data_IF_567231093988
#
_entry.id   IF_567231093988
#
_cell.length_a   1.000
_cell.length_b   1.000
_cell.length_c   1.000
_cell.angle_alpha   90.00
_cell.angle_beta   90.00
_cell.angle_gamma   90.00
#
_symmetry.space_group_name_H-M   'P 1'
#
loop_
_entity.id
_entity.type
_entity.pdbx_description
1 polymer ?
#
# COMPACT_ATOMS: atom_id res chain seq x y z
N UNK A 1 25.63 -28.95 -0.75
CA UNK A 1 25.05 -27.52 -0.47
C UNK A 1 24.78 -27.46 -2.10
N UNK A 2 23.07 -26.83 -2.56
CA UNK A 2 22.84 -26.23 -4.00
C UNK A 2 23.33 -24.97 -3.98
N UNK A 3 24.41 -24.62 -4.83
CA UNK A 3 24.91 -23.50 -5.35
C UNK A 3 23.95 -22.40 -5.07
N UNK A 4 24.36 -21.10 -5.45
CA UNK A 4 23.52 -19.43 -5.49
C UNK A 4 22.66 -19.99 -5.91
N UNK A 5 22.81 -20.54 -7.51
CA UNK A 5 21.29 -20.63 -8.52
C UNK A 5 20.50 -22.15 -8.64
N UNK A 6 19.67 -22.42 -8.25
CA UNK A 6 19.41 -23.37 -8.31
C UNK A 6 17.74 -23.36 -9.07
N UNK A 7 17.94 -23.93 -10.21
CA UNK A 7 16.34 -24.26 -11.01
C UNK A 7 15.19 -24.77 -10.47
N UNK A 8 14.08 -24.74 -9.58
CA UNK A 8 12.92 -25.04 -9.17
C UNK A 8 12.86 -25.69 -10.57
N UNK A 9 12.11 -25.59 -11.64
CA UNK A 9 10.87 -26.00 -12.35
C UNK A 9 12.05 -25.81 -14.37
N UNK A 10 10.83 -26.33 -15.28
CA UNK A 10 11.33 -25.97 -16.58
C UNK A 10 11.62 -24.21 -17.01
N UNK A 11 10.98 -23.29 -15.72
CA UNK A 11 10.69 -22.20 -16.38
C UNK A 11 11.14 -21.22 -15.40
N UNK A 12 11.72 -21.89 -13.93
CA UNK A 12 11.61 -20.91 -13.20
C UNK A 12 13.17 -21.29 -12.42
N UNK A 13 13.94 -20.33 -12.25
CA UNK A 13 15.69 -20.53 -11.57
C UNK A 13 15.30 -19.35 -10.37
N UNK A 14 15.71 -19.86 -8.91
CA UNK A 14 16.18 -19.20 -7.81
C UNK A 14 17.63 -19.02 -7.87
N UNK A 15 17.83 -17.35 -7.64
CA UNK A 15 19.31 -16.66 -7.65
C UNK A 15 19.13 -15.95 -6.58
N UNK A 16 20.06 -16.38 -5.46
CA UNK A 16 20.84 -15.71 -4.42
C UNK A 16 22.02 -15.62 -4.55
N UNK A 17 22.42 -14.67 -5.87
CA UNK A 17 23.87 -14.48 -6.18
C UNK A 17 23.58 -12.43 -6.20
N UNK A 18 24.33 -11.75 -5.30
CA UNK A 18 24.27 -10.24 -5.72
C UNK A 18 24.81 -9.83 -7.17
N UNK A 19 25.78 -10.60 -7.90
CA UNK A 19 26.15 -10.20 -8.98
C UNK A 19 25.11 -10.09 -10.01
N UNK A 20 23.82 -10.72 -9.67
CA UNK A 20 23.01 -10.92 -10.81
C UNK A 20 21.69 -10.04 -10.39
N UNK A 21 22.03 -9.52 -9.27
CA UNK A 21 20.79 -7.96 -9.08
C UNK A 21 20.99 -7.39 -10.24
N UNK A 22 21.37 -6.15 -10.69
CA UNK A 22 21.49 -5.93 -11.68
C UNK A 22 21.04 -6.31 -13.09
N UNK A 23 21.03 -7.60 -13.35
CA UNK A 23 20.64 -8.25 -14.31
C UNK A 23 19.44 -8.90 -14.21
N UNK A 24 18.76 -9.13 -12.67
CA UNK A 24 17.77 -9.22 -12.70
C UNK A 24 16.67 -8.17 -12.58
N UNK A 25 16.95 -7.26 -11.90
CA UNK A 25 16.45 -5.92 -11.17
C UNK A 25 17.10 -4.38 -12.09
N UNK A 26 17.11 -4.70 -13.67
CA UNK A 26 17.56 -3.87 -14.48
C UNK A 26 17.42 -2.80 -14.50
N UNK A 27 17.92 -1.63 -14.65
CA UNK A 27 17.34 -0.23 -14.34
C UNK A 27 16.79 0.20 -15.65
N UNK A 28 15.69 1.21 -16.19
CA UNK A 28 14.90 1.49 -17.11
C UNK A 28 14.97 1.15 -18.84
N UNK A 29 16.65 1.32 -19.11
CA UNK A 29 17.08 0.87 -20.11
C UNK A 29 16.94 -0.83 -20.80
N UNK A 30 16.68 -1.86 -20.16
CA UNK A 30 15.97 -2.64 -20.00
C UNK A 30 14.45 -3.37 -20.47
N UNK A 31 13.95 -3.78 -21.43
CA UNK A 31 12.40 -4.35 -21.95
C UNK A 31 12.87 -6.05 -21.05
N UNK A 32 11.85 -6.13 -19.73
CA UNK A 32 11.42 -7.25 -20.07
C UNK A 32 9.86 -7.18 -19.60
N UNK A 33 9.45 -7.96 -19.96
CA UNK A 33 7.82 -8.67 -19.70
C UNK A 33 8.03 -9.47 -18.44
N UNK A 34 6.52 -8.89 -17.62
CA UNK A 34 6.28 -10.13 -16.43
C UNK A 34 5.25 -11.43 -16.73
N UNK A 35 6.24 -12.45 -15.95
CA UNK A 35 5.86 -13.79 -16.01
C UNK A 35 3.87 -13.58 -16.26
N UNK A 36 3.23 -13.71 -16.95
CA UNK A 36 1.85 -13.97 -17.25
C UNK A 36 1.04 -15.11 -15.82
N UNK A 37 1.75 -16.37 -16.09
CA UNK A 37 1.35 -17.24 -14.87
C UNK A 37 1.72 -16.81 -13.52
N UNK A 38 2.52 -16.53 -13.62
CA UNK A 38 3.18 -15.86 -12.26
C UNK A 38 2.50 -14.40 -11.27
N UNK A 39 1.95 -13.61 -12.42
CA UNK A 39 1.32 -12.47 -11.73
C UNK A 39 0.03 -12.82 -11.64
N UNK A 40 -0.51 -14.20 -12.11
CA UNK A 40 -2.29 -14.11 -11.99
C UNK A 40 -2.74 -14.57 -10.89
N UNK A 41 -1.62 -14.82 -9.80
CA UNK A 41 -2.20 -15.33 -8.53
C UNK A 41 -2.40 -13.97 -7.65
N UNK A 42 -2.82 -12.44 -8.05
CA UNK A 42 -2.72 -11.20 -7.62
C UNK A 42 -4.63 -11.72 -7.78
N UNK A 43 -4.82 -11.92 -8.54
CA UNK A 43 -6.88 -11.80 -8.84
C UNK A 43 -6.96 -10.43 -9.84
N UNK A 44 -6.23 -9.59 -9.84
CA UNK A 44 -5.78 -8.14 -10.35
C UNK A 44 -5.70 -7.99 -11.54
N UNK A 45 -6.63 -8.50 -12.80
CA UNK A 45 -5.17 -8.64 -14.12
C UNK A 45 -4.92 -7.64 -14.51
N UNK A 46 -5.90 -6.77 -14.63
CA UNK A 46 -6.00 -5.06 -15.36
C UNK A 46 -5.26 -4.09 -14.29
N UNK A 47 -4.72 -4.50 -13.12
CA UNK A 47 -4.00 -3.73 -12.34
C UNK A 47 -2.35 -3.54 -12.83
N UNK A 48 -2.00 -2.57 -12.42
CA UNK A 48 -0.61 -1.96 -12.98
C UNK A 48 0.33 -2.88 -12.66
N UNK A 49 0.13 -3.53 -11.23
CA UNK A 49 1.23 -4.54 -10.98
C UNK A 49 1.27 -6.03 -11.43
N UNK A 50 -0.20 -6.01 -12.31
CA UNK A 50 -0.57 -7.46 -13.36
C UNK A 50 0.07 -7.41 -14.75
N UNK A 51 0.32 -6.39 -14.81
CA UNK A 51 0.31 -5.96 -16.01
C UNK A 51 2.06 -6.67 -16.94
N UNK A 52 1.53 -7.39 -18.22
CA UNK A 52 2.98 -8.22 -18.01
C UNK A 52 3.32 -7.71 -19.40
N UNK A 53 2.89 -6.53 -19.91
CA UNK A 53 3.77 -6.33 -21.24
C UNK A 53 4.35 -4.54 -20.98
N UNK A 54 5.38 -4.75 -20.94
CA UNK A 54 6.72 -3.23 -20.66
C UNK A 54 5.95 -2.28 -20.58
N UNK A 55 5.69 -1.67 -21.81
CA UNK A 55 5.52 -0.25 -21.84
C UNK A 55 3.80 -0.18 -21.94
N UNK A 56 3.26 -1.31 -21.96
CA UNK A 56 1.83 -0.77 -20.99
C UNK A 56 1.73 -0.59 -19.45
N UNK A 57 3.16 -1.77 -18.84
CA UNK A 57 2.99 -1.45 -17.44
C UNK A 57 3.90 -0.24 -17.24
N UNK A 58 4.80 0.66 -18.17
CA UNK A 58 5.22 1.57 -18.19
C UNK A 58 4.47 2.78 -18.15
N UNK A 59 3.51 2.69 -18.96
CA UNK A 59 2.45 3.53 -19.13
C UNK A 59 1.46 3.97 -17.90
N UNK A 60 0.83 3.14 -17.54
CA UNK A 60 -0.05 2.58 -16.34
C UNK A 60 0.79 3.39 -15.08
N UNK A 61 1.85 3.09 -14.99
CA UNK A 61 2.70 3.65 -13.77
C UNK A 61 2.93 5.16 -13.93
N UNK A 62 3.22 5.66 -15.26
CA UNK A 62 3.59 7.00 -15.42
C UNK A 62 2.20 7.35 -15.08
N UNK A 63 1.21 7.13 -15.43
CA UNK A 63 -0.17 8.54 -15.52
C UNK A 63 -0.50 8.52 -13.66
N UNK A 64 0.76 7.63 -12.58
CA UNK A 64 0.68 8.07 -11.13
C UNK A 64 1.62 8.62 -10.72
N UNK A 65 3.02 8.62 -11.44
CA UNK A 65 4.18 8.76 -10.79
C UNK A 65 4.18 9.90 -10.47
N UNK A 66 2.94 11.51 -10.73
CA UNK A 66 4.00 12.28 -9.73
C UNK A 66 2.96 12.66 -8.07
N UNK A 67 1.76 11.53 -8.46
CA UNK A 67 1.76 11.69 -6.52
C UNK A 67 2.51 10.91 -6.17
N UNK A 68 2.92 9.84 -6.36
CA UNK A 68 4.43 9.33 -5.61
C UNK A 68 5.87 10.25 -5.90
N UNK A 69 5.17 11.63 -6.31
CA UNK A 69 6.52 12.55 -5.99
C UNK A 69 6.80 13.37 -4.48
N UNK A 70 7.84 13.21 -4.14
CA UNK A 70 7.75 14.75 -2.94
C UNK A 70 6.85 15.41 -2.49
N UNK A 71 7.16 16.46 -3.46
CA UNK A 71 6.13 17.50 -3.80
C UNK A 71 4.65 16.91 -3.37
N UNK A 72 3.90 16.37 -4.21
CA UNK A 72 2.97 15.50 -4.01
C UNK A 72 2.89 14.59 -2.46
N UNK A 73 3.30 14.16 -1.69
CA UNK A 73 3.56 13.66 -0.73
C UNK A 73 3.49 14.83 0.37
N UNK A 74 4.18 15.37 0.40
CA UNK A 74 4.22 16.66 1.18
C UNK A 74 3.14 17.36 0.98
N UNK A 75 2.35 17.62 0.00
CA UNK A 75 0.80 17.68 0.09
C UNK A 75 -0.12 17.38 0.70
N UNK A 76 -0.21 16.04 0.81
CA UNK A 76 -1.02 15.20 1.83
C UNK A 76 -0.43 15.14 3.69
N UNK A 77 0.98 15.65 3.76
CA UNK A 77 1.64 15.76 5.30
C UNK A 77 0.17 15.95 6.36
N UNK A 78 -0.38 17.02 6.06
CA UNK A 78 -1.13 17.18 7.43
C UNK A 78 -2.20 16.31 7.41
N UNK A 79 -2.89 15.45 6.91
CA UNK A 79 -3.68 14.45 6.70
C UNK A 79 -3.11 13.35 7.29
N UNK A 80 -1.55 13.41 6.95
CA UNK A 80 -0.73 12.18 7.63
C UNK A 80 -1.14 12.43 9.02
N UNK A 81 -0.55 13.86 9.39
CA UNK A 81 -0.03 14.37 10.88
C UNK A 81 -1.84 14.32 11.70
N UNK A 82 -3.17 14.61 11.07
CA UNK A 82 -4.46 13.92 11.61
C UNK A 82 -4.39 13.17 11.88
N UNK A 83 -4.43 12.25 10.97
CA UNK A 83 -4.33 10.14 11.46
C UNK A 83 -3.19 9.74 12.55
N UNK A 84 -2.33 9.69 12.27
CA UNK A 84 -0.88 9.62 13.47
C UNK A 84 -2.14 11.04 14.78
N UNK A 85 -2.45 11.86 15.01
CA UNK A 85 -2.60 12.83 16.08
C UNK A 85 -3.96 11.79 16.73
N UNK A 86 -4.76 11.52 15.23
CA UNK A 86 -6.17 10.39 16.05
C UNK A 86 -5.80 8.66 16.32
N UNK A 87 -5.01 8.30 15.95
CA UNK A 87 -4.38 7.05 16.43
C UNK A 87 -3.29 7.42 18.16
N UNK A 88 -2.94 8.48 18.13
CA UNK A 88 -2.39 9.02 19.89
C UNK A 88 -2.81 9.17 20.31
N UNK A 89 -4.32 9.57 20.21
CA UNK A 89 -5.45 9.98 20.92
C UNK A 89 -5.94 8.40 21.43
N UNK A 90 -5.93 7.42 20.41
CA UNK A 90 -6.57 6.17 20.29
C UNK A 90 -5.96 5.32 21.42
N UNK A 91 -4.33 5.03 21.44
CA UNK A 91 -3.39 4.72 22.35
C UNK A 91 -3.66 4.94 23.61
N UNK A 92 -3.96 6.30 23.77
CA UNK A 92 -4.50 7.03 25.32
C UNK A 92 -5.27 6.48 25.62
N UNK A 93 -6.42 6.20 24.78
CA UNK A 93 -7.55 5.61 25.45
C UNK A 93 -7.71 4.16 25.47
N UNK A 94 -6.75 3.72 25.30
CA UNK A 94 -6.33 1.86 25.17
C UNK A 94 -5.54 1.76 26.27
N UNK A 95 -4.25 2.72 26.55
CA UNK A 95 -3.71 2.95 27.70
C UNK A 95 -4.56 3.08 29.00
N UNK A 96 -5.77 4.29 28.67
CA UNK A 96 -6.17 4.33 30.23
C UNK A 96 -7.75 3.13 30.65
N UNK A 97 -7.88 2.72 29.07
CA UNK A 97 -8.90 1.40 29.73
C UNK A 97 -8.01 0.27 30.32
N UNK A 98 -6.71 0.11 30.12
CA UNK A 98 -5.63 -1.15 30.54
C UNK A 98 -5.93 -2.23 29.22
N UNK A 99 -5.93 -2.10 27.86
CA UNK A 99 -6.62 -2.84 27.12
C UNK A 99 -5.33 -2.89 26.04
N UNK A 100 -4.99 -4.58 25.98
CA UNK A 100 -3.97 -5.02 24.62
C UNK A 100 -3.88 -4.16 23.59
N UNK A 101 -3.28 -3.99 23.24
CA UNK A 101 -3.99 -3.61 21.71
C UNK A 101 -2.93 -4.37 20.50
N UNK A 102 -3.56 -5.02 19.45
CA UNK A 102 -2.83 -5.06 18.40
C UNK A 102 -2.38 -4.00 17.44
N UNK A 103 -1.12 -3.62 17.36
CA UNK A 103 -0.42 -2.65 16.68
C UNK A 103 -0.76 -2.61 15.22
N UNK A 104 -0.28 -4.00 14.78
CA UNK A 104 -0.76 -4.67 12.95
C UNK A 104 -2.40 -4.27 13.01
N UNK A 105 -3.14 -4.25 13.61
CA UNK A 105 -4.73 -3.50 13.63
C UNK A 105 -4.77 -1.84 13.47
N UNK A 106 -4.12 -1.56 14.46
CA UNK A 106 -3.71 -0.20 14.60
C UNK A 106 -3.09 0.45 13.23
N UNK A 107 -2.15 0.51 12.82
CA UNK A 107 -1.46 1.01 11.99
C UNK A 107 -2.26 0.44 10.51
N UNK A 108 -2.38 -0.71 10.17
CA UNK A 108 -3.48 -1.24 8.70
C UNK A 108 -4.68 -0.07 8.87
N UNK A 109 -5.32 0.23 10.12
CA UNK A 109 -6.17 1.27 9.89
C UNK A 109 -6.08 2.67 9.83
N UNK A 110 -4.81 2.91 10.18
CA UNK A 110 -4.32 4.39 10.29
C UNK A 110 -3.58 4.44 8.77
N UNK A 111 -3.54 3.43 8.14
CA UNK A 111 -2.59 3.38 6.42
C UNK A 111 -4.21 3.35 5.28
N UNK A 112 -5.47 2.91 6.35
CA UNK A 112 -5.87 2.52 4.87
C UNK A 112 -7.24 3.97 4.62
N UNK A 113 -6.89 4.44 6.12
CA UNK A 113 -6.90 5.97 5.73
C UNK A 113 -6.99 6.98 5.19
N UNK A 114 -5.65 6.97 5.08
CA UNK A 114 -4.53 7.70 4.53
C UNK A 114 -4.11 7.40 3.05
N UNK A 115 -4.51 6.06 2.76
CA UNK A 115 -4.32 5.93 1.70
C UNK A 115 -5.76 6.08 0.41
N UNK A 116 -6.86 5.79 1.13
CA UNK A 116 -8.63 6.15 0.67
C UNK A 116 -8.28 7.44 0.45
N UNK A 117 -8.24 8.26 1.30
CA UNK A 117 -8.35 10.01 1.37
C UNK A 117 -7.10 10.04 -0.09
N UNK A 118 -5.74 9.33 -0.58
CA UNK A 118 -5.28 9.80 -1.18
C UNK A 118 -5.59 9.27 -2.37
N UNK A 119 -6.27 7.99 -2.59
CA UNK A 119 -6.46 7.32 -3.81
C UNK A 119 -8.23 8.25 -3.99
N UNK A 120 -9.55 8.60 -3.68
CA UNK A 120 -10.09 8.69 -3.53
C UNK A 120 -11.02 10.30 -3.17
N UNK A 121 -10.28 10.75 -2.59
CA UNK A 121 -10.23 12.27 -1.75
C UNK A 121 -11.16 11.97 -0.30
N UNK A 122 -11.28 10.44 -0.04
CA UNK A 122 -12.06 10.52 1.30
C UNK A 122 -11.26 9.37 2.53
N UNK A 123 -11.55 9.35 3.15
CA UNK A 123 -11.01 8.69 4.66
C UNK A 123 -12.11 7.86 4.75
N UNK A 124 -11.99 6.40 5.07
CA UNK A 124 -13.20 5.58 5.52
C UNK A 124 -13.16 5.52 7.01
N UNK A 125 -12.44 6.27 7.39
CA UNK A 125 -12.66 6.18 8.85
C UNK A 125 -12.28 5.20 9.97
N UNK A 126 -11.85 4.22 9.34
CA UNK A 126 -11.00 2.63 9.75
C UNK A 126 -10.70 3.38 11.45
N UNK A 127 -9.52 3.61 11.37
CA UNK A 127 -9.34 4.33 13.01
C UNK A 127 -10.53 4.59 14.32
N UNK A 128 -11.59 5.41 13.41
CA UNK A 128 -12.58 5.42 14.26
C UNK A 128 -13.44 4.75 14.97
N UNK A 129 -13.32 3.21 14.36
CA UNK A 129 -13.97 1.97 14.74
C UNK A 129 -13.72 1.98 15.96
N UNK A 130 -14.16 1.63 17.05
CA UNK A 130 -14.26 1.11 18.52
C UNK A 130 -13.10 -0.22 18.64
N UNK A 131 -13.11 -1.22 17.62
CA UNK A 131 -11.94 -1.92 17.89
C UNK A 131 -10.87 -1.70 16.83
N UNK A 132 -11.16 -0.51 15.68
CA UNK A 132 -10.43 -0.38 14.94
C UNK A 132 -10.77 -1.73 13.60
N UNK A 133 -11.04 -0.69 12.57
CA UNK A 133 -11.49 -1.34 11.20
C UNK A 133 -9.92 -2.19 10.27
N UNK A 134 -10.50 -3.88 9.95
CA UNK A 134 -8.57 -4.19 9.03
C UNK A 134 -9.32 -4.79 8.84
N UNK A 135 -10.13 -4.15 7.55
CA UNK A 135 -10.81 -5.48 6.66
C UNK A 135 -9.72 -5.86 5.33
N UNK A 136 -9.48 -4.79 5.18
CA UNK A 136 -8.57 -4.55 4.02
C UNK A 136 -7.32 -5.00 4.29
N UNK A 137 -6.68 -5.57 5.41
CA UNK A 137 -5.74 -5.99 6.17
C UNK A 137 -6.06 -7.75 6.21
N UNK A 138 -7.34 -8.41 6.54
CA UNK A 138 -8.40 -9.60 6.37
C UNK A 138 -8.09 -9.85 5.11
N UNK A 139 -8.21 -9.27 4.22
CA UNK A 139 -8.61 -9.41 2.69
C UNK A 139 -6.83 -9.83 1.93
N UNK A 140 -5.91 -8.77 2.27
CA UNK A 140 -4.88 -9.29 2.24
C UNK A 140 -4.71 -10.35 2.42
N UNK A 141 -4.42 -11.37 3.69
CA UNK A 141 -3.91 -12.04 4.24
C UNK A 141 -4.80 -13.28 3.71
N UNK A 142 -6.25 -13.31 3.35
CA UNK A 142 -6.76 -14.51 3.09
C UNK A 142 -6.23 -14.63 1.22
N UNK A 143 -5.81 -13.52 0.97
CA UNK A 143 -5.54 -13.62 -0.44
C UNK A 143 -4.09 -14.33 -0.62
N UNK A 144 -3.14 -14.02 0.29
CA UNK A 144 -2.08 -14.24 0.64
C UNK A 144 -1.71 -15.83 1.06
N UNK A 145 -2.89 -16.59 1.74
CA UNK A 145 -2.83 -17.78 2.34
C UNK A 145 -3.60 -18.55 1.48
N UNK A 146 -3.80 -18.29 0.15
CA UNK A 146 -4.56 -18.70 -1.19
C UNK A 146 -3.87 -18.79 -1.76
N UNK A 147 -2.66 -18.49 -2.23
CA UNK A 147 -1.29 -18.05 -3.30
C UNK A 147 -0.85 -19.28 -3.42
N UNK A 148 -0.72 -20.07 -3.06
CA UNK A 148 0.19 -21.50 -3.17
C UNK A 148 -1.28 -22.40 -3.63
N UNK A 149 -2.64 -22.60 -3.57
CA UNK A 149 -3.82 -22.70 -4.20
C UNK A 149 -4.16 -22.28 -5.19
N UNK A 150 -3.84 -21.04 -5.50
CA UNK A 150 -4.30 -20.34 -6.60
C UNK A 150 -3.02 -20.56 -7.71
N UNK A 151 -1.78 -20.56 -7.31
CA UNK A 151 -0.90 -21.04 -8.15
C UNK A 151 -0.87 -22.55 -8.62
N UNK A 152 -1.36 -22.93 -8.14
CA UNK A 152 -1.15 -24.85 -8.81
C UNK A 152 -3.28 -25.10 -9.25
N UNK A 153 -3.89 -24.38 -8.79
CA UNK A 153 -5.14 -24.67 -9.83
C UNK A 153 -6.10 -22.82 -10.01
N UNK A 154 -5.42 -22.89 -11.12
CA UNK A 154 -5.81 -21.23 -11.76
C UNK A 154 -6.88 -20.95 -12.39
N UNK A 155 -7.59 -22.30 -12.38
CA UNK A 155 -8.88 -22.60 -13.01
C UNK A 155 -9.71 -22.13 -11.49
N UNK A 156 -9.73 -22.25 -10.46
CA UNK A 156 -10.68 -22.13 -9.33
C UNK A 156 -10.87 -20.65 -8.99
N UNK A 157 -9.82 -19.71 -8.79
CA UNK A 157 -9.82 -18.37 -8.82
C UNK A 157 -10.55 -18.13 -10.91
N UNK A 158 -10.37 -18.18 -11.75
CA UNK A 158 -11.05 -18.11 -12.97
C UNK A 158 -12.66 -18.13 -12.87
N UNK A 159 -12.68 -19.63 -12.16
CA UNK A 159 -14.28 -20.02 -11.74
C UNK A 159 -14.94 -19.07 -10.85
N UNK A 160 -14.01 -18.74 -9.57
CA UNK A 160 -14.95 -18.17 -8.18
C UNK A 160 -14.89 -16.52 -8.52
N UNK A 161 -14.62 -15.78 -9.53
CA UNK A 161 -14.72 -14.32 -10.94
C UNK A 161 -15.80 -14.42 -11.29
N UNK A 162 -16.37 -15.50 -11.78
CA UNK A 162 -17.67 -15.79 -12.22
C UNK A 162 -18.76 -16.13 -12.09
N UNK A 163 -18.77 -16.70 -10.81
CA UNK A 163 -19.79 -16.67 -9.12
C UNK A 163 -20.32 -15.08 -9.23
N UNK A 164 -21.29 -15.51 -9.56
CA UNK A 164 -22.71 -14.15 -9.61
C UNK A 164 -22.30 -14.15 -7.40
N UNK A 165 -21.87 -12.89 -6.85
CA UNK A 165 -21.45 -12.47 -6.11
C UNK A 165 -22.26 -12.40 -4.60
N UNK A 166 -23.77 -13.08 -4.92
CA UNK A 166 -24.64 -13.66 -4.00
C UNK A 166 -23.63 -15.37 -3.18
N UNK A 167 -23.82 -16.32 -4.28
CA UNK A 167 -23.09 -17.06 -3.97
C UNK A 167 -21.92 -16.74 -3.71
N UNK A 168 -21.25 -15.80 -3.71
CA UNK A 168 -18.95 -15.80 -2.74
C UNK A 168 -20.13 -15.39 -1.41
N UNK A 169 -21.09 -14.74 -1.11
CA UNK A 169 -21.64 -14.15 0.02
C UNK A 169 -21.50 -15.35 0.82
N UNK A 170 -22.23 -16.45 0.08
CA UNK A 170 -23.12 -17.32 1.00
C UNK A 170 -21.79 -18.50 1.42
N UNK A 171 -20.91 -18.46 0.44
CA UNK A 171 -20.14 -20.18 0.94
C UNK A 171 -18.75 -18.99 1.93
N UNK A 172 -18.78 -18.01 1.40
CA UNK A 172 -17.71 -17.00 2.91
C UNK A 172 -18.07 -15.70 3.30
N UNK A 173 -19.38 -16.07 4.51
CA UNK A 173 -19.75 -14.81 5.18
C UNK A 173 -18.53 -13.88 5.80
N UNK A 174 -17.99 -14.50 6.11
CA UNK A 174 -16.94 -13.08 6.47
C UNK A 174 -16.26 -12.11 5.76
N UNK A 175 -15.93 -12.91 3.98
CA UNK A 175 -15.74 -11.72 3.03
C UNK A 175 -16.77 -10.81 2.94
N UNK A 176 -17.78 -10.54 3.08
CA UNK A 176 -18.47 -9.49 2.78
C UNK A 176 -18.17 -8.18 3.13
N UNK A 177 -17.31 -7.67 3.73
CA UNK A 177 -16.35 -6.66 3.75
C UNK A 177 -15.27 -6.42 2.68
N UNK A 178 -14.96 -7.68 2.11
CA UNK A 178 -14.06 -7.22 0.67
C UNK A 178 -14.96 -7.04 -0.19
N UNK A 179 -15.92 -7.71 -0.46
CA UNK A 179 -17.45 -7.25 -0.98
C UNK A 179 -17.89 -5.62 -1.45
N UNK A 180 -17.90 -5.75 0.46
CA UNK A 180 -18.53 -3.70 0.14
C UNK A 180 -17.66 -2.88 0.00
N UNK A 181 -16.15 -3.57 0.40
CA UNK A 181 -14.81 -1.73 -0.66
C UNK A 181 -14.71 -2.50 -1.69
N UNK A 182 -14.90 -3.39 -2.62
CA UNK A 182 -15.06 -4.02 -4.15
C UNK A 182 -16.55 -2.91 -4.55
N UNK A 183 -17.70 -3.45 -3.87
CA UNK A 183 -18.71 -2.64 -4.19
C UNK A 183 -18.72 -0.83 -3.89
N UNK A 184 -18.07 -0.51 -2.77
CA UNK A 184 -17.65 0.99 -2.16
C UNK A 184 -16.68 1.64 -3.55
N UNK A 185 -15.52 0.96 -3.78
CA UNK A 185 -14.73 1.72 -5.21
C UNK A 185 -15.04 1.32 -6.49
N UNK A 186 -16.32 -0.07 -6.73
CA UNK A 186 -17.35 0.37 -8.05
C UNK A 186 -18.35 1.84 -7.84
N UNK A 187 -18.50 1.65 -6.74
CA UNK A 187 -19.83 3.04 -6.86
C UNK A 187 -18.78 4.09 -6.95
N UNK A 188 -17.97 4.41 -6.38
CA UNK A 188 -16.78 5.64 -6.56
C UNK A 188 -16.32 5.64 -8.00
N UNK A 189 -16.10 4.79 -8.48
CA UNK A 189 -15.14 4.43 -9.73
C UNK A 189 -16.24 4.82 -11.05
N UNK A 190 -17.57 4.45 -10.47
CA UNK A 190 -19.19 4.29 -11.72
C UNK A 190 -19.58 5.98 -11.76
N UNK A 191 -19.47 6.54 -10.09
CA UNK A 191 -19.67 8.17 -10.13
C UNK A 191 -18.66 9.04 -10.78
N UNK A 192 -17.39 8.61 -10.57
CA UNK A 192 -16.28 9.35 -11.67
C UNK A 192 -16.44 9.30 -12.71
N UNK A 193 -16.65 7.97 -13.35
CA UNK A 193 -16.77 8.48 -15.29
C UNK A 193 -18.42 8.59 -15.73
N UNK A 194 -19.10 8.27 -14.45
CA UNK A 194 -20.92 8.81 -15.01
C UNK A 194 -21.32 9.82 -14.58
N UNK A 195 -21.02 10.49 -13.41
CA UNK A 195 -21.32 11.68 -12.80
C UNK A 195 -21.03 13.14 -13.13
N UNK A 196 -22.18 13.45 -13.58
CA UNK A 196 -22.22 15.55 -13.59
C UNK A 196 -21.96 16.18 -12.01
N UNK A 197 -22.16 15.00 -11.50
CA UNK A 197 -21.70 15.35 -9.78
C UNK A 197 -20.40 14.73 -9.51
N UNK A 198 -19.48 14.76 -10.30
CA UNK A 198 -17.91 14.77 -9.30
C UNK A 198 -17.55 16.36 -9.24
N UNK A 199 -18.65 16.78 -9.00
CA UNK A 199 -18.16 18.65 -8.48
C UNK A 199 -18.22 17.97 -6.95
N UNK A 200 -16.99 17.38 -6.57
CA UNK A 200 -16.24 17.38 -4.93
C UNK A 200 -17.27 19.01 -4.42
N UNK A 201 -18.21 19.01 -3.70
CA UNK A 201 -18.34 20.30 -3.32
C UNK A 201 -17.54 21.20 -2.85
N UNK A 202 -16.62 22.17 -3.89
CA UNK A 202 -15.56 23.10 -3.99
C UNK A 202 -15.80 24.02 -3.14
N UNK A 203 -16.86 23.77 -1.77
CA UNK A 203 -16.95 24.99 -0.85
C UNK A 203 -16.06 24.98 0.16
N UNK A 204 -15.66 23.79 0.82
CA UNK A 204 -15.14 24.34 2.25
C UNK A 204 -13.25 23.82 2.36
N UNK A 205 -12.59 24.89 3.00
CA UNK A 205 -11.41 25.46 2.13
C UNK A 205 -10.30 24.82 2.35
N UNK A 206 -9.17 25.00 1.77
CA UNK A 206 -8.03 24.70 1.66
C UNK A 206 -7.02 23.64 0.89
N UNK A 207 -6.91 23.94 -0.23
CA UNK A 207 -5.90 23.17 -1.15
C UNK A 207 -6.36 21.43 -1.91
N UNK A 208 -5.97 22.18 -3.48
CA UNK A 208 -6.43 21.57 -4.23
C UNK A 208 -5.62 20.36 -4.83
N UNK A 209 -5.90 19.48 -3.99
CA UNK A 209 -5.43 17.54 -4.52
C UNK A 209 -6.31 17.16 -5.43
N UNK A 210 -5.59 17.14 -6.12
CA UNK A 210 -6.32 15.98 -7.48
C UNK A 210 -5.90 14.41 -7.21
N UNK A 211 -7.12 13.83 -6.86
CA UNK A 211 -6.86 12.62 -6.63
C UNK A 211 -6.30 11.01 -7.42
N UNK A 212 -5.32 10.17 -7.13
CA UNK A 212 -5.40 9.40 -8.18
C UNK A 212 -6.49 8.78 -8.71
N UNK A 213 -7.33 8.99 -8.40
CA UNK A 213 -9.00 8.68 -9.21
C UNK A 213 -9.34 9.58 -10.35
N UNK A 214 -9.07 10.68 -9.98
CA UNK A 214 -9.54 11.92 -10.45
C UNK A 214 -8.50 12.21 -12.14
N UNK A 215 -7.34 11.52 -11.78
CA UNK A 215 -6.26 11.41 -12.63
C UNK A 215 -6.41 9.89 -13.84
N UNK A 216 -7.12 9.00 -13.01
CA UNK A 216 -7.15 7.63 -13.85
C UNK A 216 -8.59 7.55 -14.63
N UNK A 217 -9.50 8.82 -14.28
CA UNK A 217 -10.75 8.89 -14.82
C UNK A 217 -10.61 9.92 -16.16
N UNK A 218 -9.84 10.77 -16.14
CA UNK A 218 -9.48 11.87 -17.12
C UNK A 218 -9.98 11.24 -18.17
N UNK A 219 -10.92 12.58 -18.95
CA UNK A 219 -11.02 11.87 -20.27
C UNK A 219 -9.87 12.01 -21.33
N UNK A 220 -8.59 12.68 -21.00
CA UNK A 220 -7.35 12.38 -21.90
C UNK A 220 -7.14 11.00 -21.89
N UNK A 221 -7.14 10.21 -21.15
CA UNK A 221 -6.87 8.67 -20.97
C UNK A 221 -7.81 7.98 -22.28
N UNK A 222 -6.94 6.84 -22.67
CA UNK A 222 -7.72 6.22 -23.27
C UNK A 222 -8.78 5.51 -23.14
N UNK A 223 -9.99 5.27 -23.84
CA UNK A 223 -11.21 4.31 -22.62
C UNK A 223 -10.78 3.31 -22.36
N UNK A 224 -10.01 2.63 -22.66
CA UNK A 224 -9.77 0.81 -22.42
C UNK A 224 -9.30 1.44 -21.12
N UNK A 225 -8.50 2.30 -20.79
CA UNK A 225 -7.60 2.60 -19.56
C UNK A 225 -8.91 2.86 -18.32
N UNK A 226 -9.60 3.51 -18.57
CA UNK A 226 -11.02 3.96 -18.12
C UNK A 226 -12.16 3.28 -17.71
N UNK A 227 -11.87 2.10 -18.21
CA UNK A 227 -12.89 0.70 -17.74
C UNK A 227 -12.92 0.59 -16.74
N UNK A 228 -14.47 0.05 -16.30
CA UNK A 228 -14.57 0.06 -14.78
C UNK A 228 -13.78 -1.15 -13.97
N UNK A 229 -13.72 -1.94 -14.82
CA UNK A 229 -13.07 -3.43 -14.22
C UNK A 229 -11.60 -2.81 -13.64
N UNK A 230 -10.73 -1.96 -15.03
CA UNK A 230 -9.68 -1.54 -15.33
C UNK A 230 -9.25 -0.47 -13.80
N UNK A 231 -10.39 0.36 -13.25
CA UNK A 231 -10.07 0.93 -12.38
C UNK A 231 -10.35 0.36 -10.91
N UNK A 232 -11.23 -0.62 -10.99
CA UNK A 232 -11.16 -1.47 -9.76
C UNK A 232 -10.32 -1.74 -9.27
N UNK A 233 -9.74 -3.20 -10.45
CA UNK A 233 -8.40 -3.91 -10.07
C UNK A 233 -7.07 -2.71 -9.97
N UNK A 234 -6.90 -1.45 -10.08
CA UNK A 234 -6.15 -0.32 -9.84
C UNK A 234 -6.31 -0.08 -8.23
N UNK A 235 -7.47 0.63 -7.77
CA UNK A 235 -8.24 0.64 -6.77
C UNK A 235 -7.95 0.29 -5.57
N UNK A 236 -8.21 -1.47 -6.00
CA UNK A 236 -7.72 -2.52 -4.81
C UNK A 236 -6.39 -2.60 -4.67
N UNK A 237 -5.58 -2.97 -6.02
CA UNK A 237 -4.57 -2.57 -5.62
C UNK A 237 -3.79 -2.00 -4.92
N UNK A 238 -4.16 -0.30 -5.42
CA UNK A 238 -3.46 0.80 -4.21
C UNK A 238 -4.07 1.04 -2.98
N UNK A 239 -4.98 0.48 -2.67
CA UNK A 239 -5.37 -0.05 -0.98
C UNK A 239 -5.02 -0.72 -0.23
N UNK A 240 -4.78 -2.30 -1.07
CA UNK A 240 -4.26 -3.03 -0.46
C UNK A 240 -2.74 -3.39 -0.28
N UNK A 241 -2.01 -2.74 -1.13
CA UNK A 241 -0.33 -2.25 -1.48
C UNK A 241 -0.16 -1.52 -0.09
N UNK A 242 -1.01 -0.10 -0.39
CA UNK A 242 -0.27 0.64 0.55
C UNK A 242 -0.72 0.51 2.32
N UNK A 243 -2.10 -0.01 2.72
CA UNK A 243 -2.78 -0.80 3.31
C UNK A 243 -1.51 -1.43 4.39
N UNK A 244 -1.35 -2.98 3.83
CA UNK A 244 -0.42 -3.90 4.63
C UNK A 244 1.07 -3.65 4.20
N UNK A 245 0.83 -3.25 3.42
CA UNK A 245 2.67 -2.96 3.68
C UNK A 245 3.54 -2.07 4.27
N UNK A 246 3.26 -0.58 4.46
CA UNK A 246 3.04 0.64 5.27
C UNK A 246 2.79 -0.16 6.99
N UNK A 247 1.52 -1.08 7.33
CA UNK A 247 1.18 -0.82 8.05
C UNK A 247 2.27 -2.57 8.79
N UNK A 248 3.02 -3.10 8.07
CA UNK A 248 3.91 -4.03 8.29
C UNK A 248 5.17 -3.55 8.86
N UNK A 249 5.40 -2.32 8.06
CA UNK A 249 7.09 -1.76 8.20
C UNK A 249 6.82 -0.93 9.58
N UNK A 250 5.71 -0.34 9.44
CA UNK A 250 5.23 0.43 10.96
C UNK A 250 5.50 -0.99 12.29
N UNK A 251 4.46 -1.83 12.20
CA UNK A 251 4.52 -2.82 13.30
C UNK A 251 5.69 -3.18 13.39
N UNK A 252 6.48 -3.54 12.57
CA UNK A 252 8.02 -4.36 12.74
C UNK A 252 9.34 -3.33 13.34
N UNK A 253 9.20 -2.25 13.09
CA UNK A 253 9.76 -0.87 13.30
C UNK A 253 9.22 -0.52 14.76
N UNK A 254 8.21 -0.74 15.63
CA UNK A 254 7.89 -0.66 16.79
C UNK A 254 8.19 -1.49 17.66
N UNK A 255 8.17 -3.12 17.12
CA UNK A 255 8.71 -3.48 17.92
C UNK A 255 10.04 -4.27 17.73
N UNK A 256 10.82 -3.56 17.29
CA UNK A 256 12.07 -3.60 17.36
C UNK A 256 13.02 -1.95 18.51
N UNK A 257 11.86 -1.30 18.18
CA UNK A 257 12.02 0.06 19.24
C UNK A 257 11.65 -0.54 20.39
N UNK A 258 10.57 -1.09 20.89
CA UNK A 258 10.07 -1.82 22.10
C UNK A 258 11.24 -2.54 22.53
N UNK A 259 11.72 -3.36 22.05
CA UNK A 259 12.49 -4.59 21.93
C UNK A 259 13.96 -4.43 23.10
N UNK A 260 14.28 -3.40 22.14
CA UNK A 260 15.95 -2.86 22.15
C UNK A 260 15.88 -1.43 22.94
N UNK A 261 16.23 -1.94 23.51
CA UNK A 261 16.16 -0.28 24.71
C UNK A 261 17.72 0.56 24.52
N UNK A 262 18.59 -0.46 23.90
CA UNK A 262 19.65 1.16 22.98
C UNK A 262 18.98 1.88 21.60
N UNK A 263 18.52 0.99 21.08
CA UNK A 263 17.54 1.60 19.82
C UNK A 263 17.01 2.80 20.42
N UNK A 264 16.36 2.47 21.44
CA UNK A 264 14.32 3.24 21.61
C UNK A 264 15.41 4.28 22.66
N UNK A 265 16.40 4.36 23.14
CA UNK A 265 17.00 5.70 24.20
C UNK A 265 18.08 6.41 23.14
N UNK A 266 18.74 6.39 21.78
CA UNK A 266 19.17 6.75 20.57
C UNK A 266 18.34 7.51 20.04
N UNK A 267 17.20 6.85 19.57
CA UNK A 267 16.06 7.59 19.01
C UNK A 267 15.57 8.48 19.87
N UNK A 268 14.78 8.13 20.74
CA UNK A 268 14.63 8.97 22.02
C UNK A 268 15.08 11.02 22.21
N UNK A 269 16.99 10.45 22.15
CA UNK A 269 17.71 11.25 22.45
C UNK A 269 18.08 12.53 21.27
N UNK A 270 17.71 11.51 20.26
CA UNK A 270 17.61 12.39 18.50
C UNK A 270 16.38 13.02 19.10
N UNK A 271 15.34 12.14 18.79
CA UNK A 271 13.78 13.42 18.77
C UNK A 271 13.95 14.24 19.19
N UNK A 272 14.29 14.28 20.65
CA UNK A 272 14.38 15.39 21.74
C UNK A 272 15.40 16.54 21.08
N UNK A 273 16.27 16.32 20.08
CA UNK A 273 16.47 18.22 19.46
C UNK A 273 15.71 18.91 18.83
N UNK A 274 14.54 18.19 18.66
CA UNK A 274 13.48 18.81 17.36
C UNK A 274 12.02 18.51 18.38
N UNK A 275 11.94 17.50 19.17
CA UNK A 275 10.84 17.81 19.96
C UNK A 275 11.01 17.41 21.29
N UNK A 276 11.10 18.57 22.16
CA UNK A 276 11.77 18.68 23.41
C UNK A 276 10.65 18.46 24.86
N UNK A 277 9.72 18.89 23.82
CA UNK A 277 8.27 18.11 24.94
C UNK A 277 7.02 17.47 24.16
N UNK A 278 6.36 17.08 25.20
CA UNK A 278 5.62 16.12 24.40
C UNK A 278 4.41 16.76 23.78
N UNK A 279 4.16 18.00 23.69
CA UNK A 279 3.18 19.26 22.83
C UNK A 279 3.86 19.44 21.79
N UNK A 280 5.09 19.54 21.75
CA UNK A 280 6.05 19.93 20.74
C UNK A 280 5.68 19.67 19.54
N UNK A 281 5.37 20.27 18.00
CA UNK A 281 5.22 19.84 17.13
C UNK A 281 6.76 20.10 16.55
N UNK A 282 6.59 19.41 14.79
CA UNK A 282 7.82 19.24 14.49
C UNK A 282 7.28 19.11 12.57
N UNK A 283 7.91 19.77 11.86
CA UNK A 283 7.31 19.86 10.35
C UNK A 283 8.26 18.22 9.67
N UNK A 284 7.80 17.72 8.72
CA UNK A 284 8.22 16.81 7.85
C UNK A 284 9.98 17.12 7.70
N UNK A 285 10.13 18.15 7.00
CA UNK A 285 11.53 18.84 6.73
C UNK A 285 12.23 18.91 7.50
N UNK A 286 12.13 18.78 8.78
CA UNK A 286 12.65 18.80 9.73
C UNK A 286 13.40 17.42 10.53
N UNK A 287 12.36 16.62 10.13
CA UNK A 287 12.69 14.99 10.06
C UNK A 287 13.00 14.32 9.52
N UNK A 288 13.22 14.89 8.61
CA UNK A 288 14.11 14.67 7.36
C UNK A 288 15.70 14.47 7.26
N UNK A 289 15.74 15.67 8.64
CA UNK A 289 17.24 16.08 8.68
C UNK A 289 17.88 15.28 9.76
N UNK A 290 17.32 14.21 10.49
CA UNK A 290 17.40 13.49 12.02
C UNK A 290 18.42 12.39 11.23
N UNK A 291 19.60 12.20 11.25
CA UNK A 291 20.23 11.01 11.29
C UNK A 291 20.41 9.45 10.94
N UNK A 292 19.69 9.66 12.61
CA UNK A 292 19.09 8.27 13.47
C UNK A 292 18.17 7.98 12.71
N UNK A 293 16.86 8.81 12.74
CA UNK A 293 15.77 8.43 11.87
C UNK A 293 15.48 8.36 11.09
N UNK A 294 16.42 8.83 9.83
CA UNK A 294 16.43 8.73 8.50
C UNK A 294 17.48 7.51 7.79
N UNK A 295 18.60 7.09 8.24
CA UNK A 295 19.77 6.50 8.23
C UNK A 295 19.12 4.58 7.67
N UNK A 296 19.52 4.64 6.66
CA UNK A 296 19.34 2.68 6.21
C UNK A 296 20.29 1.61 6.57
N UNK A 297 20.98 2.22 7.78
CA UNK A 297 22.33 1.40 8.03
C UNK A 297 22.18 0.97 9.43
N UNK A 298 20.84 0.54 9.38
CA UNK A 298 20.25 -0.52 10.64
C UNK A 298 19.69 -1.29 10.78
N UNK A 299 19.54 -2.36 11.58
CA UNK A 299 19.23 -3.64 11.75
C UNK A 299 17.61 -3.66 11.53
N UNK A 300 16.95 -2.58 11.72
CA UNK A 300 15.35 -1.70 11.40
C UNK A 300 15.01 -1.94 10.25
N UNK A 301 16.11 -1.29 9.05
CA UNK A 301 15.68 -0.95 7.88
C UNK A 301 15.91 -2.74 7.06
N UNK A 302 17.30 -3.26 7.77
CA UNK A 302 17.51 -4.88 7.32
C UNK A 302 15.68 -5.43 7.82
N UNK A 303 15.15 -5.09 8.99
CA UNK A 303 13.87 -5.85 9.04
C UNK A 303 12.45 -5.75 8.16
N UNK A 304 12.47 -3.82 7.77
CA UNK A 304 11.46 -4.18 6.61
C UNK A 304 11.54 -4.80 5.79
N UNK A 305 10.75 -6.42 6.23
CA UNK A 305 10.32 -6.96 5.30
C UNK A 305 11.28 -7.72 3.98
N UNK A 306 11.69 -8.78 4.34
CA UNK A 306 13.13 -8.99 2.70
C UNK A 306 12.24 -9.34 1.69
N UNK A 307 11.35 -9.53 1.82
CA UNK A 307 10.05 -9.43 0.09
C UNK A 307 9.87 -8.17 -0.33
N UNK A 308 10.05 -7.05 0.11
CA UNK A 308 10.05 -6.18 -0.28
C UNK A 308 11.13 -5.30 -1.38
N UNK A 309 12.62 -5.70 -0.64
CA UNK A 309 13.99 -4.88 -1.26
C UNK A 309 14.61 -5.26 -2.88
N UNK A 310 13.56 -6.18 -2.76
CA UNK A 310 13.49 -6.09 -4.62
C UNK A 310 12.73 -5.71 -5.81
N UNK A 311 11.58 -5.15 -5.07
CA UNK A 311 10.50 -4.53 -6.28
C UNK A 311 10.26 -3.25 -5.80
N UNK A 312 11.06 -2.14 -4.78
CA UNK A 312 10.57 -0.81 -4.58
C UNK A 312 12.00 0.34 -4.41
N UNK A 313 12.70 -0.44 -4.14
CA UNK A 313 14.51 0.20 -3.70
C UNK A 313 14.94 1.02 -4.76
N UNK A 314 14.63 0.91 -5.96
CA UNK A 314 15.50 1.67 -6.96
C UNK A 314 14.61 2.85 -7.69
N UNK A 315 13.31 2.84 -7.45
CA UNK A 315 12.46 3.94 -7.74
C UNK A 315 12.42 5.46 -7.63
N UNK A 316 12.96 5.49 -5.91
CA UNK A 316 12.22 6.57 -5.24
C UNK A 316 13.89 7.45 -4.33
N UNK A 317 15.00 7.17 -5.08
CA UNK A 317 16.05 7.72 -4.60
C UNK A 317 16.88 8.02 -5.77
N UNK A 318 16.80 8.11 -7.19
CA UNK A 318 17.64 8.87 -8.12
C UNK A 318 17.22 10.11 -9.17
N UNK A 319 16.51 10.35 -8.29
CA UNK A 319 16.30 11.88 -8.68
C UNK A 319 16.83 12.74 -7.92
N UNK A 320 17.98 13.17 -7.59
CA UNK A 320 18.65 14.74 -7.60
C UNK A 320 18.06 15.70 -8.68
#
# INVERSE_FOLDING_TARGET
>A
MLGPIVRINAREIHINDPKYYDEIYASGTHRRNKDAEFVSFTGLLLSSASTTDHDLHRYRRGLMNNFFSKKSVRGISYFVEEKVHNLMQRFEAFYRCNKVVRLDDAFAAMTSDVITHYCYGKSWDYLDYANLRTDVRKAVHDLTCSVHFNRIFPIFLAVLKKLPLQWLYAIHPGRSVVLDIQKTIYEQSAEAIHGDKYKIGHNDAVDKHKTIYDQLTDPSIPAEERSLQRLQDEGLLLVSAGTETTARALTTACFHIASDDQVRTRLREELRTVLPTPTSSVTWSELEKLPYLVSEDKPSSHFLCPTFRSSLSVEFLQHH
#
